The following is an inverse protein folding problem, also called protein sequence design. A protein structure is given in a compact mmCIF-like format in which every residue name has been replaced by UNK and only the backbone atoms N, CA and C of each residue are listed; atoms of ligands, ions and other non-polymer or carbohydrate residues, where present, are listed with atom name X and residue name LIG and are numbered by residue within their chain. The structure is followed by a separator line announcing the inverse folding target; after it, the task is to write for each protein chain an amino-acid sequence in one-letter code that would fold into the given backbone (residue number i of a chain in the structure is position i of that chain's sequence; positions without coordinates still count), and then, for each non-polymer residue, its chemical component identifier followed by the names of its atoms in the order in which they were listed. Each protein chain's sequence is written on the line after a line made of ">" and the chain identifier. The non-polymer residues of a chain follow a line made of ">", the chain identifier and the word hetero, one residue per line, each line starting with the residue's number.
data_IF_396598964445
#
_entry.id   IF_396598964445
#
_cell.length_a   1.000
_cell.length_b   1.000
_cell.length_c   1.000
_cell.angle_alpha   90.00
_cell.angle_beta   90.00
_cell.angle_gamma   90.00
#
_symmetry.space_group_name_H-M   'P 1'
#
loop_
_entity.id
_entity.type
_entity.pdbx_description
1 polymer ?
#
# COMPACT_ATOMS: atom_id res chain seq x y z
N UNK A 1 -26.35 14.61 -4.22
CA UNK A 1 -25.90 13.58 -2.52
C UNK A 1 -24.62 14.19 -2.38
N UNK A 2 -24.43 15.10 -0.88
CA UNK A 2 -23.39 15.69 -0.70
C UNK A 2 -22.27 14.16 -0.35
N UNK A 3 -20.84 14.06 -0.97
CA UNK A 3 -20.09 13.03 -0.79
C UNK A 3 -19.69 12.98 0.83
N UNK A 4 -19.46 11.32 0.93
CA UNK A 4 -18.79 10.74 2.40
C UNK A 4 -17.73 11.35 2.57
N UNK A 5 -16.99 11.41 3.52
CA UNK A 5 -15.55 11.46 4.15
C UNK A 5 -14.79 10.84 3.40
N UNK A 6 -15.06 9.28 3.21
CA UNK A 6 -14.68 8.24 2.71
C UNK A 6 -14.18 8.83 1.02
N UNK A 7 -15.16 9.38 0.20
CA UNK A 7 -15.36 9.80 -0.94
C UNK A 7 -14.37 10.56 -1.61
N UNK A 8 -14.13 11.74 -0.71
CA UNK A 8 -13.14 12.65 -0.40
C UNK A 8 -11.89 12.25 -0.51
N UNK A 9 -11.39 11.35 0.43
CA UNK A 9 -10.04 10.17 -0.10
C UNK A 9 -9.93 9.60 -0.66
N UNK A 10 -11.04 9.28 -1.03
CA UNK A 10 -11.08 8.41 -2.50
C UNK A 10 -10.11 9.47 -4.17
N UNK A 11 -10.60 10.48 -4.18
CA UNK A 11 -10.30 11.31 -4.85
C UNK A 11 -8.86 11.83 -5.00
N UNK A 12 -8.54 12.97 -3.88
CA UNK A 12 -7.50 13.19 -3.46
C UNK A 12 -5.87 12.07 -3.14
N UNK A 13 -6.35 10.94 -2.97
CA UNK A 13 -5.56 9.87 -2.63
C UNK A 13 -5.63 9.03 -3.64
N UNK A 14 -5.99 8.94 -4.88
CA UNK A 14 -6.69 8.20 -6.13
C UNK A 14 -4.89 8.19 -6.64
N UNK A 15 -4.06 7.02 -7.04
CA UNK A 15 -3.04 6.64 -7.61
C UNK A 15 -3.36 7.26 -9.17
N UNK A 16 -2.74 8.27 -9.48
CA UNK A 16 -2.96 8.60 -11.03
C UNK A 16 -1.72 7.80 -11.92
N UNK A 17 -2.15 7.30 -13.08
CA UNK A 17 -1.15 7.16 -14.08
C UNK A 17 -1.26 8.03 -15.38
N UNK A 18 -1.99 8.92 -15.34
CA UNK A 18 -1.72 10.53 -16.17
C UNK A 18 -2.35 11.45 -15.99
N UNK A 19 -1.58 12.91 -16.19
CA UNK A 19 -1.55 13.73 -15.89
C UNK A 19 -2.03 14.97 -17.28
N UNK A 20 -3.38 14.55 -16.99
CA UNK A 20 -3.92 15.46 -18.00
C UNK A 20 -4.25 17.33 -18.27
N UNK A 21 -4.13 17.70 -16.73
CA UNK A 21 -3.78 19.13 -16.40
C UNK A 21 -2.41 19.93 -16.35
N UNK A 22 -1.66 18.87 -16.62
CA UNK A 22 -0.40 19.36 -16.51
C UNK A 22 0.41 19.82 -17.63
N UNK A 23 0.27 21.04 -18.07
CA UNK A 23 0.95 21.80 -19.61
C UNK A 23 1.86 22.07 -18.86
N UNK A 24 3.57 21.40 -19.97
CA UNK A 24 4.79 21.92 -19.62
C UNK A 24 5.27 23.17 -19.64
N UNK A 25 4.62 23.84 -20.08
CA UNK A 25 4.93 25.18 -20.29
C UNK A 25 3.93 25.87 -18.90
N UNK A 26 2.98 25.67 -18.79
CA UNK A 26 1.96 26.26 -17.35
C UNK A 26 3.02 26.50 -16.37
N UNK A 27 3.19 25.09 -15.81
CA UNK A 27 3.80 25.03 -14.42
C UNK A 27 5.53 24.92 -13.86
N UNK A 28 5.97 24.91 -15.30
CA UNK A 28 7.53 23.75 -15.50
C UNK A 28 8.12 24.85 -14.32
N UNK A 29 8.30 26.10 -13.88
CA UNK A 29 8.75 26.60 -12.46
C UNK A 29 8.62 26.35 -11.39
N UNK A 30 7.30 25.74 -11.13
CA UNK A 30 7.32 24.84 -10.18
C UNK A 30 7.31 23.15 -9.90
N UNK A 31 7.39 22.57 -11.12
CA UNK A 31 7.99 21.48 -11.52
C UNK A 31 9.54 21.17 -10.89
N UNK A 32 10.03 20.79 -10.12
CA UNK A 32 11.31 20.50 -9.38
C UNK A 32 11.73 19.95 -10.38
N UNK A 33 13.08 19.71 -11.04
CA UNK A 33 13.83 19.17 -12.08
C UNK A 33 14.28 18.08 -11.45
N UNK A 34 15.07 18.03 -10.41
CA UNK A 34 15.84 17.00 -10.23
C UNK A 34 15.31 16.12 -8.78
N UNK A 35 14.00 16.80 -7.99
CA UNK A 35 13.62 16.36 -6.85
C UNK A 35 12.33 15.56 -7.90
N UNK A 36 12.46 14.50 -7.67
CA UNK A 36 10.92 13.56 -8.11
C UNK A 36 10.19 13.53 -7.46
N UNK A 37 10.24 13.42 -5.87
CA UNK A 37 9.22 13.52 -4.79
C UNK A 37 8.46 15.11 -4.66
N UNK A 38 9.33 15.78 -5.00
CA UNK A 38 8.82 17.18 -5.17
C UNK A 38 7.67 17.29 -6.48
N UNK A 39 8.24 16.85 -7.32
CA UNK A 39 7.79 17.29 -8.78
C UNK A 39 6.74 16.45 -8.61
N UNK A 40 5.99 14.91 -8.59
CA UNK A 40 5.32 14.38 -8.30
C UNK A 40 4.48 15.14 -7.13
N UNK A 41 4.62 15.44 -6.40
CA UNK A 41 3.59 16.26 -5.38
C UNK A 41 3.03 17.50 -6.27
N UNK A 42 4.04 18.17 -6.88
CA UNK A 42 3.25 19.38 -7.95
C UNK A 42 1.97 18.95 -9.03
N UNK A 43 2.71 17.72 -9.65
CA UNK A 43 1.66 17.52 -10.32
C UNK A 43 0.34 17.13 -10.07
N UNK A 44 0.80 16.59 -8.99
CA UNK A 44 -0.58 15.72 -8.53
C UNK A 44 -1.53 17.14 -8.15
N UNK A 45 -0.98 18.09 -7.60
CA UNK A 45 -1.75 19.41 -6.78
C UNK A 45 -2.45 19.73 -7.94
N UNK A 46 -2.09 19.99 -9.40
CA UNK A 46 -2.15 20.53 -10.18
C UNK A 46 -3.86 19.60 -10.91
N UNK A 47 -3.42 18.46 -10.57
CA UNK A 47 -4.89 17.84 -11.08
C UNK A 47 -5.80 17.84 -9.88
N UNK A 48 -5.46 17.59 -8.91
CA UNK A 48 -6.37 17.61 -7.32
C UNK A 48 -7.04 18.87 -7.02
N UNK A 49 -6.43 20.09 -8.09
CA UNK A 49 -6.62 21.62 -8.01
C UNK A 49 -7.28 21.84 -9.22
N UNK A 50 -6.90 21.24 -10.37
CA UNK A 50 -7.99 22.00 -11.53
C UNK A 50 -8.94 20.79 -11.49
N UNK A 51 -8.71 19.51 -11.54
CA UNK A 51 -9.80 18.38 -12.18
C UNK A 51 -11.05 18.76 -11.13
N UNK A 52 -10.44 18.33 -9.73
CA UNK A 52 -11.25 17.55 -8.77
C UNK A 52 -11.73 18.67 -7.66
N UNK A 53 -11.18 19.77 -7.56
CA UNK A 53 -11.44 21.12 -7.00
C UNK A 53 -12.64 22.18 -8.01
N UNK A 54 -11.36 22.83 -9.05
CA UNK A 54 -12.09 23.43 -9.76
C UNK A 54 -13.21 23.55 -10.56
N UNK A 55 -13.29 22.23 -11.34
CA UNK A 55 -14.17 21.78 -12.09
C UNK A 55 -15.55 21.18 -11.95
N UNK A 56 -15.06 20.75 -10.72
CA UNK A 56 -16.27 19.17 -10.23
C UNK A 56 -16.73 20.25 -8.89
N UNK A 57 -16.55 21.18 -7.89
CA UNK A 57 -16.96 21.36 -6.75
C UNK A 57 -18.30 22.27 -7.06
N UNK A 58 -18.26 23.23 -7.67
CA UNK A 58 -19.59 24.04 -8.76
C UNK A 58 -20.56 22.92 -8.82
N UNK A 59 -20.27 21.95 -9.61
CA UNK A 59 -21.53 20.12 -9.97
C UNK A 59 -22.36 19.58 -8.68
N UNK A 60 -21.25 19.85 -7.92
CA UNK A 60 -21.87 19.10 -6.74
C UNK A 60 -22.13 20.00 -5.45
N UNK A 61 -21.98 21.28 -5.50
CA UNK A 61 -22.05 22.42 -4.39
C UNK A 61 -21.14 21.93 -3.20
N UNK A 62 -19.99 21.97 -2.97
CA UNK A 62 -19.21 21.07 -2.47
C UNK A 62 -18.10 21.81 -2.38
N UNK A 63 -18.31 22.74 -2.66
CA UNK A 63 -16.25 23.47 -2.50
C UNK A 63 -15.28 23.68 -1.08
N UNK A 64 -16.51 23.62 -0.35
CA UNK A 64 -16.23 23.96 0.92
C UNK A 64 -15.43 22.83 1.79
N UNK A 65 -16.20 21.53 1.43
CA UNK A 65 -15.62 20.35 1.75
C UNK A 65 -14.31 20.30 0.93
N UNK A 66 -14.29 20.26 -0.33
CA UNK A 66 -13.45 19.60 -1.42
C UNK A 66 -12.52 20.58 -0.78
N UNK A 67 -12.23 21.73 -0.60
CA UNK A 67 -10.85 22.71 0.11
C UNK A 67 -10.38 22.11 0.90
N UNK A 68 -11.07 21.73 1.83
CA UNK A 68 -10.87 21.22 3.32
C UNK A 68 -10.11 19.90 3.05
N UNK A 69 -10.49 18.91 2.25
CA UNK A 69 -9.77 17.85 1.96
C UNK A 69 -8.64 17.98 1.28
N UNK A 70 -8.56 19.00 0.02
CA UNK A 70 -7.32 19.25 -0.85
C UNK A 70 -6.16 19.80 0.30
N UNK A 71 -6.82 20.26 1.00
CA UNK A 71 -5.66 20.99 1.84
C UNK A 71 -5.15 20.05 3.31
N UNK A 72 -6.23 19.26 3.39
CA UNK A 72 -5.49 17.80 4.30
C UNK A 72 -4.77 17.14 3.34
N UNK A 73 -4.52 16.98 2.37
CA UNK A 73 -3.91 15.91 1.60
C UNK A 73 -2.77 17.13 1.28
N UNK A 74 -2.74 18.18 1.07
CA UNK A 74 -1.49 18.59 0.86
C UNK A 74 -0.73 18.95 2.32
N UNK A 75 -1.37 19.20 3.45
CA UNK A 75 -0.25 19.37 4.52
C UNK A 75 0.24 18.07 4.99
N UNK A 76 -0.41 16.71 5.13
CA UNK A 76 -0.06 15.75 4.94
C UNK A 76 1.39 15.43 3.80
N UNK A 77 1.13 15.63 2.40
CA UNK A 77 2.39 15.76 1.72
C UNK A 77 3.60 16.92 1.97
N UNK A 78 3.18 17.88 2.92
CA UNK A 78 4.14 18.55 3.50
C UNK A 78 4.79 18.38 4.73
N UNK A 79 3.71 17.60 5.28
CA UNK A 79 4.71 16.67 7.07
C UNK A 79 5.28 16.14 6.70
N UNK A 80 5.19 14.98 4.93
CA UNK A 80 5.67 13.60 5.61
C UNK A 80 7.36 14.03 4.45
N UNK A 81 7.20 15.44 3.36
CA UNK A 81 8.33 15.92 2.91
C UNK A 81 9.55 16.41 3.75
N UNK A 82 8.62 16.77 4.58
CA UNK A 82 9.49 18.64 5.20
C UNK A 82 10.02 18.21 7.20
N UNK A 83 9.81 16.68 7.27
CA UNK A 83 9.69 15.94 8.19
C UNK A 83 8.75 17.16 9.37
N UNK A 84 7.31 17.26 8.97
CA UNK A 84 6.70 18.87 9.93
C UNK A 84 7.41 19.84 10.11
N UNK A 85 8.17 20.08 9.07
CA UNK A 85 8.81 21.57 8.92
C UNK A 85 10.43 21.34 9.67
N UNK A 86 10.90 20.32 10.12
CA UNK A 86 12.13 20.34 10.52
C UNK A 86 13.22 20.33 9.74
N UNK A 87 13.21 19.52 8.45
CA UNK A 87 13.80 19.66 7.65
C UNK A 87 13.77 20.98 6.75
N UNK A 88 15.05 21.90 6.87
CA UNK A 88 15.03 23.21 6.56
C UNK A 88 15.03 23.66 4.79
N UNK A 89 15.89 22.34 4.52
CA UNK A 89 16.24 22.45 2.91
C UNK A 89 15.09 21.94 2.32
N UNK A 90 14.42 20.90 2.86
CA UNK A 90 13.03 20.26 1.92
C UNK A 90 12.04 21.66 2.02
N UNK A 91 11.82 21.74 3.48
CA UNK A 91 10.99 23.30 3.53
C UNK A 91 11.22 24.54 2.89
N UNK A 92 12.40 24.99 2.74
CA UNK A 92 12.42 25.84 1.52
C UNK A 92 12.08 25.72 0.02
N UNK A 93 12.38 24.24 0.03
CA UNK A 93 12.10 23.38 -1.05
C UNK A 93 10.59 23.62 -1.47
N UNK A 94 9.63 23.57 -0.44
CA UNK A 94 8.03 23.09 0.00
C UNK A 94 7.96 24.93 -0.77
N UNK A 95 7.87 25.56 -0.11
CA UNK A 95 8.02 27.06 -0.04
C UNK A 95 8.16 27.29 -2.05
N UNK A 96 8.88 27.41 -1.89
CA UNK A 96 9.25 27.75 -3.45
C UNK A 96 8.55 26.84 -4.19
N UNK A 97 8.12 25.71 -4.26
CA UNK A 97 7.78 24.76 -5.52
C UNK A 97 6.03 24.94 -5.30
N UNK A 98 5.84 23.93 -4.12
CA UNK A 98 4.65 23.64 -3.99
C UNK A 98 3.55 24.90 -3.02
N UNK A 99 4.17 25.63 -2.24
CA UNK A 99 3.08 27.10 -1.94
C UNK A 99 3.44 27.83 -3.24
N UNK A 100 4.39 28.17 -3.59
CA UNK A 100 4.36 29.06 -5.17
C UNK A 100 3.32 28.21 -6.12
N UNK A 101 3.45 27.07 -6.41
CA UNK A 101 2.54 26.55 -7.14
C UNK A 101 0.84 27.13 -6.95
N UNK A 102 0.83 26.63 -5.44
CA UNK A 102 -0.79 27.07 -5.34
C UNK A 102 -1.34 28.37 -5.00
N UNK A 103 -0.23 29.41 -5.28
CA UNK A 103 -0.84 30.60 -5.64
C UNK A 103 -0.86 30.68 -6.71
N UNK A 104 -0.24 30.27 -7.59
CA UNK A 104 -0.21 30.08 -9.41
C UNK A 104 -1.33 29.60 -9.41
N UNK A 105 -2.00 28.41 -9.07
CA UNK A 105 -3.71 27.99 -9.54
C UNK A 105 -4.65 28.81 -8.97
N UNK A 106 -4.26 29.88 -7.97
CA UNK A 106 -5.23 30.17 -7.27
C UNK A 106 -5.28 31.87 -8.35
N UNK A 107 -4.61 32.13 -8.82
CA UNK A 107 -4.25 33.19 -9.79
C UNK A 107 -5.44 33.71 -10.69
N UNK A 108 -5.57 32.55 -11.28
CA UNK A 108 -6.84 32.34 -12.44
C UNK A 108 -8.25 32.57 -11.77
N UNK A 109 -8.74 32.45 -10.28
CA UNK A 109 -9.62 31.97 -9.87
C UNK A 109 -10.67 33.47 -9.23
N UNK A 110 -11.59 33.36 -9.02
CA UNK A 110 -12.59 34.00 -8.62
C UNK A 110 -12.49 34.18 -7.15
N UNK A 111 -12.23 35.35 -6.31
CA UNK A 111 -12.57 35.37 -5.16
C UNK A 111 -13.10 34.06 -4.40
N UNK A 112 -14.42 34.20 -4.55
CA UNK A 112 -15.71 33.09 -4.08
C UNK A 112 -15.10 31.71 -4.57
N UNK A 113 -14.35 31.83 -5.09
CA UNK A 113 -14.09 30.36 -5.96
C UNK A 113 -12.97 29.74 -5.69
N UNK A 114 -11.68 30.76 -4.92
CA UNK A 114 -10.72 29.93 -4.70
C UNK A 114 -10.14 29.04 -3.40
N UNK A 115 -9.98 27.80 -3.20
CA UNK A 115 -9.68 27.38 -1.66
C UNK A 115 -8.83 27.78 -1.18
N UNK A 116 -9.04 28.66 -0.11
CA UNK A 116 -7.57 29.21 0.63
C UNK A 116 -7.19 28.07 1.31
N UNK A 117 -5.44 28.03 1.09
CA UNK A 117 -4.59 27.74 1.68
C UNK A 117 -4.47 27.78 2.93
N UNK A 118 -4.84 26.35 3.83
CA UNK A 118 -4.44 26.77 5.29
C UNK A 118 -3.60 25.23 5.80
N UNK A 119 -2.11 26.05 5.88
CA UNK A 119 -1.27 25.28 6.56
C UNK A 119 -1.21 25.23 8.10
N UNK A 120 -0.61 24.04 8.01
CA UNK A 120 -1.05 23.44 8.94
C UNK A 120 0.26 23.96 10.21
N UNK A 121 -0.88 24.22 11.59
CA UNK A 121 0.43 25.18 12.80
C UNK A 121 1.21 24.60 13.50
N UNK A 122 0.89 23.05 13.96
CA UNK A 122 1.61 22.54 14.30
C UNK A 122 2.69 21.79 13.80
N UNK A 123 4.01 21.85 14.18
CA UNK A 123 5.09 21.44 13.77
C UNK A 123 5.42 20.42 14.74
N UNK A 124 4.82 19.73 15.50
CA UNK A 124 5.74 18.55 16.81
C UNK A 124 6.15 17.25 15.25
N UNK A 125 7.35 17.06 15.67
CA UNK A 125 8.35 16.17 15.19
C UNK A 125 9.12 15.94 16.23
N UNK A 126 9.47 14.55 16.90
CA UNK A 126 10.61 14.04 17.36
C UNK A 126 12.43 14.39 16.47
N UNK A 127 12.95 14.86 17.35
CA UNK A 127 14.20 15.65 16.72
C UNK A 127 15.27 14.13 16.22
N UNK A 128 14.64 12.84 17.40
CA UNK A 128 15.30 11.90 17.01
C UNK A 128 15.06 10.80 15.99
N UNK A 129 14.36 11.21 15.10
CA UNK A 129 13.92 10.51 13.65
C UNK A 129 14.20 11.30 12.88
N UNK A 130 14.94 12.30 13.05
CA UNK A 130 15.37 13.08 12.38
C UNK A 130 16.95 13.02 11.53
N UNK A 131 16.92 12.39 10.73
CA UNK A 131 18.20 12.07 9.76
C UNK A 131 19.14 13.16 9.43
N UNK A 132 20.51 12.69 9.48
CA UNK A 132 21.70 13.88 9.61
C UNK A 132 21.61 14.44 8.03
N UNK A 133 20.96 13.88 7.12
CA UNK A 133 20.99 14.23 5.55
C UNK A 133 19.73 15.07 5.28
N UNK A 134 18.87 15.15 6.45
CA UNK A 134 17.75 16.08 5.91
C UNK A 134 17.77 18.01 5.80
N UNK A 135 19.06 18.01 6.26
CA UNK A 135 19.67 19.63 5.96
C UNK A 135 20.52 19.90 4.69
N UNK A 136 21.07 18.27 4.53
CA UNK A 136 21.79 18.27 3.38
C UNK A 136 21.48 18.90 1.86
N UNK A 137 21.53 19.65 1.48
CA UNK A 137 20.96 20.16 -0.11
C UNK A 137 21.50 19.06 -1.33
N UNK A 138 22.61 18.01 -1.10
CA UNK A 138 22.88 17.03 -1.62
C UNK A 138 21.72 15.93 -1.30
N UNK A 139 21.28 15.40 -2.33
CA UNK A 139 20.62 13.95 -2.34
C UNK A 139 21.65 13.00 -1.73
N UNK A 140 20.68 12.30 -1.03
CA UNK A 140 21.65 11.26 -0.60
C UNK A 140 22.35 10.32 -1.28
N UNK A 141 23.61 10.02 -1.60
CA UNK A 141 24.15 9.53 -2.13
C UNK A 141 24.20 8.14 -2.22
N UNK A 142 23.53 7.20 -2.97
CA UNK A 142 22.79 5.95 -3.04
C UNK A 142 24.33 5.26 -3.46
N UNK A 143 25.52 4.81 -2.87
CA UNK A 143 26.39 4.28 -3.15
C UNK A 143 26.35 3.60 -4.80
N UNK A 144 26.65 4.30 -5.87
CA UNK A 144 26.24 3.49 -6.73
C UNK A 144 26.79 1.61 -7.10
N UNK A 145 27.95 1.25 -6.51
CA UNK A 145 28.13 0.08 -6.11
C UNK A 145 27.57 -0.54 -4.56
N UNK A 146 26.58 -1.29 -4.55
CA UNK A 146 26.38 -2.02 -3.02
C UNK A 146 27.89 -2.60 -2.35
N UNK A 147 27.91 -1.94 -1.51
CA UNK A 147 29.42 -2.37 -0.48
C UNK A 147 29.50 -4.03 -1.07
N UNK A 148 30.75 -4.44 -1.95
CA UNK A 148 31.25 -5.77 -1.71
C UNK A 148 31.45 -6.62 -0.57
N UNK A 149 30.14 -6.60 -0.61
CA UNK A 149 30.18 -7.91 0.79
C UNK A 149 30.69 -9.42 -0.15
N UNK A 150 32.83 -9.32 0.63
CA UNK A 150 33.23 -10.26 0.29
C UNK A 150 32.56 -11.39 0.70
N UNK A 151 31.86 -12.13 -0.15
CA UNK A 151 31.02 -13.69 0.00
C UNK A 151 32.75 -14.51 0.97
N UNK A 152 31.68 -14.95 2.25
CA UNK A 152 32.75 -15.64 2.71
C UNK A 152 33.04 -16.60 2.05
N UNK A 153 34.97 -16.66 2.32
CA UNK A 153 35.60 -18.03 1.28
C UNK A 153 34.73 -19.35 1.22
N UNK A 154 34.12 -19.31 0.08
CA UNK A 154 33.28 -20.86 0.10
C UNK A 154 34.56 -22.00 0.53
N UNK A 155 34.16 -22.74 1.39
CA UNK A 155 35.49 -24.08 1.48
C UNK A 155 35.42 -24.28 0.17
N UNK A 156 36.96 -24.73 -0.10
CA UNK A 156 37.17 -24.95 -1.44
C UNK A 156 36.76 -26.73 -1.43
N UNK A 157 36.14 -26.80 -2.35
CA UNK A 157 35.49 -28.15 -2.74
C UNK A 157 36.41 -28.81 -3.68
N UNK A 158 36.47 -30.04 -3.53
CA UNK A 158 37.80 -30.87 -4.53
C UNK A 158 37.40 -30.73 -5.88
N UNK A 159 38.24 -30.56 -7.24
CA UNK A 159 37.75 -30.59 -8.32
C UNK A 159 37.57 -32.19 -8.36
N UNK A 160 36.45 -32.67 -9.00
CA UNK A 160 36.10 -33.84 -9.84
C UNK A 160 35.16 -33.78 -11.00
N UNK A 161 35.90 -33.36 -12.55
CA UNK A 161 35.58 -34.34 -13.74
C UNK A 161 34.04 -33.59 -14.56
N UNK A 162 34.19 -33.14 -15.28
CA UNK A 162 33.57 -32.90 -16.44
C UNK A 162 32.02 -33.18 -16.16
N UNK A 163 31.26 -32.31 -16.80
CA UNK A 163 29.87 -32.44 -16.61
C UNK A 163 29.21 -33.49 -17.63
N UNK A 164 28.56 -34.25 -17.09
CA UNK A 164 27.35 -35.37 -17.86
C UNK A 164 26.00 -34.56 -17.26
N UNK A 165 25.54 -34.00 -18.24
CA UNK A 165 24.25 -33.80 -18.00
C UNK A 165 23.09 -34.85 -17.36
N UNK A 166 22.26 -34.61 -16.37
CA UNK A 166 21.16 -35.19 -16.25
C UNK A 166 20.47 -35.06 -14.55
N UNK A 167 21.06 -34.09 -13.76
CA UNK A 167 20.11 -33.84 -12.60
C UNK A 167 19.06 -33.09 -13.06
N UNK A 168 18.32 -32.32 -13.67
CA UNK A 168 17.19 -31.44 -14.27
C UNK A 168 16.18 -32.53 -14.52
N UNK A 169 16.86 -33.41 -15.00
CA UNK A 169 15.40 -34.67 -15.90
C UNK A 169 15.02 -35.60 -14.89
N UNK A 170 15.98 -36.35 -13.98
CA UNK A 170 15.05 -36.86 -12.74
C UNK A 170 13.72 -35.85 -12.15
N UNK A 171 14.46 -34.96 -11.59
CA UNK A 171 13.12 -33.93 -10.30
C UNK A 171 12.12 -34.61 -11.28
N UNK A 172 12.09 -33.79 -12.40
CA UNK A 172 10.95 -33.51 -13.77
C UNK A 172 10.50 -35.16 -14.07
N UNK A 173 11.14 -35.61 -13.91
CA UNK A 173 10.30 -37.86 -14.44
C UNK A 173 10.14 -37.87 -12.88
N UNK A 174 10.43 -37.79 -12.14
CA UNK A 174 10.22 -38.28 -10.32
C UNK A 174 8.81 -38.10 -10.36
N UNK A 175 8.81 -36.69 -10.16
CA UNK A 175 7.84 -35.64 -10.03
C UNK A 175 6.20 -36.24 -10.34
N UNK A 176 6.34 -36.44 -12.10
CA UNK A 176 5.10 -36.81 -13.06
C UNK A 176 5.12 -37.92 -13.14
N UNK A 177 5.58 -39.05 -12.43
CA UNK A 177 5.41 -40.31 -12.17
C UNK A 177 4.46 -40.65 -10.83
N UNK A 178 5.59 -40.12 -9.74
CA UNK A 178 4.58 -40.22 -8.70
C UNK A 178 3.32 -39.30 -8.69
N UNK A 179 2.92 -38.23 -9.51
CA UNK A 179 1.85 -37.77 -9.47
C UNK A 179 0.91 -38.83 -10.18
N UNK A 180 1.15 -39.41 -11.16
CA UNK A 180 0.36 -40.13 -12.26
C UNK A 180 -0.05 -41.52 -11.19
N UNK A 181 1.08 -41.98 -10.75
CA UNK A 181 0.57 -43.14 -9.59
C UNK A 181 -0.56 -42.63 -8.66
N UNK A 182 -0.27 -41.40 -7.84
CA UNK A 182 -1.35 -41.22 -6.86
C UNK A 182 -3.00 -41.00 -7.48
N UNK A 183 -2.99 -40.70 -9.01
CA UNK A 183 -4.11 -40.34 -9.73
C UNK A 183 -4.19 -41.45 -9.69
N UNK A 184 -3.62 -42.73 -10.46
CA UNK A 184 -4.39 -44.10 -10.60
C UNK A 184 -4.80 -44.73 -9.69
N UNK A 185 -4.00 -44.66 -8.35
CA UNK A 185 -4.74 -44.94 -6.98
C UNK A 185 -6.00 -44.48 -6.57
N UNK A 186 -6.33 -43.15 -6.68
CA UNK A 186 -7.44 -42.10 -6.37
C UNK A 186 -8.34 -42.91 -7.34
N UNK A 187 -8.09 -42.85 -8.65
CA UNK A 187 -9.26 -43.74 -9.48
C UNK A 187 -9.59 -44.92 -9.53
N UNK A 188 -8.57 -46.26 -8.07
CA UNK A 188 -8.76 -47.69 -8.52
C UNK A 188 -9.55 -47.75 -7.03
N UNK A 189 -9.29 -46.37 -6.04
CA UNK A 189 -10.15 -46.15 -4.88
C UNK A 189 -11.63 -45.65 -4.93
N UNK A 190 -11.90 -45.47 -6.34
CA UNK A 190 -13.21 -45.47 -6.94
C UNK A 190 -13.87 -46.37 -7.09
N UNK A 191 -13.63 -47.07 -7.99
CA UNK A 191 -13.90 -48.43 -8.08
C UNK A 191 -13.67 -49.52 -7.79
N UNK A 192 -12.83 -49.65 -6.55
CA UNK A 192 -12.78 -50.20 -5.25
C UNK A 192 -13.83 -50.59 -4.18
N UNK A 193 -14.59 -51.28 -4.00
CA UNK A 193 -15.41 -51.84 -2.89
C UNK A 193 -15.05 -51.45 -1.75
N UNK A 194 -13.88 -50.76 -1.31
CA UNK A 194 -13.29 -50.04 -0.42
C UNK A 194 -14.19 -48.53 0.16
N UNK A 195 -14.16 -48.12 -1.13
CA UNK A 195 -14.85 -46.91 -1.22
C UNK A 195 -16.29 -46.87 -0.20
N UNK A 196 -17.14 -47.88 -0.67
CA UNK A 196 -18.63 -47.70 -0.20
C UNK A 196 -18.26 -48.31 1.52
N UNK A 197 -17.25 -48.44 2.12
CA UNK A 197 -16.54 -48.89 3.40
C UNK A 197 -16.11 -47.59 4.35
N UNK A 198 -15.59 -46.61 3.42
CA UNK A 198 -15.65 -45.41 4.19
C UNK A 198 -16.63 -44.28 4.80
N UNK A 199 -17.71 -44.46 3.77
CA UNK A 199 -18.94 -43.70 4.19
C UNK A 199 -19.44 -44.06 5.35
N UNK A 200 -19.31 -45.81 5.70
CA UNK A 200 -20.05 -46.03 7.01
C UNK A 200 -19.35 -45.74 8.51
N UNK A 201 -17.98 -45.46 8.17
CA UNK A 201 -17.19 -45.41 9.27
C UNK A 201 -17.23 -43.06 9.57
N UNK A 202 -17.37 -42.52 8.40
CA UNK A 202 -17.99 -41.13 9.17
C UNK A 202 -19.06 -41.14 8.92
N UNK A 203 -20.00 -41.76 8.84
CA UNK A 203 -21.17 -41.78 9.65
C UNK A 203 -21.18 -42.46 10.69
N UNK A 204 -20.99 -43.16 11.32
CA UNK A 204 -20.34 -43.58 12.99
C UNK A 204 -19.74 -42.34 13.54
N UNK A 205 -18.96 -41.76 13.30
CA UNK A 205 -18.11 -40.19 14.03
C UNK A 205 -19.33 -39.51 14.23
N UNK A 206 -20.14 -39.12 13.47
CA UNK A 206 -21.11 -37.67 13.35
C UNK A 206 -22.36 -38.51 14.68
N UNK A 207 -22.84 -39.52 14.79
CA UNK A 207 -23.50 -39.89 15.51
C UNK A 207 -22.99 -39.94 17.52
N UNK A 208 -21.54 -40.31 17.59
CA UNK A 208 -21.12 -39.98 18.37
C UNK A 208 -20.35 -38.83 19.02
N UNK A 209 -20.76 -37.60 17.65
CA UNK A 209 -20.43 -36.31 18.81
C UNK A 209 -21.85 -35.62 19.20
N UNK A 210 -23.39 -36.05 18.96
CA UNK A 210 -24.70 -35.26 19.27
C UNK A 210 -24.36 -35.98 21.02
N UNK A 211 -24.10 -37.27 20.90
CA UNK A 211 -24.21 -38.11 22.72
C UNK A 211 -23.14 -37.04 23.53
N UNK A 212 -22.35 -36.25 23.16
CA UNK A 212 -21.37 -35.52 23.95
C UNK A 212 -21.72 -33.86 24.32
N UNK A 213 -22.32 -33.43 23.59
CA UNK A 213 -22.90 -32.39 23.34
C UNK A 213 -24.01 -31.71 24.32
N UNK A 214 -24.75 -33.25 24.65
CA UNK A 214 -26.06 -33.66 25.34
C UNK A 214 -25.60 -33.10 26.86
N UNK A 215 -24.65 -33.56 27.33
CA UNK A 215 -23.98 -33.55 28.97
C UNK A 215 -23.42 -32.61 29.06
N UNK A 216 -23.10 -31.08 28.48
CA UNK A 216 -22.24 -30.16 29.10
C UNK A 216 -22.86 -29.05 28.94
N UNK A 217 -24.41 -28.98 29.01
CA UNK A 217 -24.97 -27.90 29.28
C UNK A 217 -25.80 -27.19 30.37
N UNK A 218 -24.66 -28.04 31.30
CA UNK A 218 -25.30 -27.98 33.05
C UNK A 218 -24.04 -27.64 33.41
N UNK A 219 -23.38 -26.37 33.79
CA UNK A 219 -22.14 -25.72 34.78
C UNK A 219 -21.93 -25.10 34.35
N UNK A 220 -22.31 -23.70 35.19
CA UNK A 220 -21.09 -22.79 35.78
C UNK A 220 -20.53 -21.69 34.65
N UNK A 221 -20.83 -20.55 34.91
CA UNK A 221 -20.56 -19.61 35.43
C UNK A 221 -19.17 -18.36 34.70
N UNK A 222 -19.13 -17.54 34.85
CA UNK A 222 -18.18 -15.85 34.90
C UNK A 222 -16.77 -16.10 34.18
N UNK A 223 -16.79 -14.58 33.65
CA UNK A 223 -15.55 -13.72 33.64
C UNK A 223 -14.45 -14.01 32.73
N UNK A 224 -14.07 -12.98 31.81
CA UNK A 224 -12.64 -12.33 31.93
C UNK A 224 -11.73 -13.18 30.78
N UNK A 225 -11.44 -12.74 29.89
CA UNK A 225 -10.03 -12.62 29.27
C UNK A 225 -9.61 -12.11 28.17
N UNK A 226 -8.95 -10.85 28.21
CA UNK A 226 -8.23 -10.33 27.68
C UNK A 226 -7.76 -10.77 26.07
N UNK A 227 -7.38 -9.61 25.47
CA UNK A 227 -6.72 -9.31 24.17
C UNK A 227 -6.52 -10.35 23.07
N UNK A 228 -6.48 -9.79 21.61
CA UNK A 228 -6.09 -9.80 20.51
C UNK A 228 -6.59 -8.89 19.77
N UNK A 229 -5.86 -7.94 19.32
CA UNK A 229 -4.95 -7.21 17.69
C UNK A 229 -5.62 -7.74 16.99
N UNK A 230 -6.33 -6.62 16.22
CA UNK A 230 -6.80 -6.40 15.10
C UNK A 230 -6.30 -7.19 13.48
N UNK A 231 -7.51 -8.01 13.32
CA UNK A 231 -7.19 -8.29 12.15
C UNK A 231 -8.73 -7.78 10.88
N UNK A 232 -8.31 -6.68 10.36
CA UNK A 232 -8.83 -6.00 9.48
C UNK A 232 -9.37 -7.31 8.08
N UNK A 233 -10.44 -8.05 7.75
CA UNK A 233 -10.74 -7.91 6.68
C UNK A 233 -12.11 -7.39 6.59
N UNK A 234 -12.33 -6.77 6.00
CA UNK A 234 -13.69 -6.35 5.72
C UNK A 234 -13.97 -6.69 4.22
N UNK A 235 -14.39 -7.73 4.48
CA UNK A 235 -15.44 -8.02 3.37
C UNK A 235 -16.76 -8.04 3.23
N UNK A 236 -17.51 -7.54 2.69
CA UNK A 236 -19.10 -7.85 2.98
C UNK A 236 -19.87 -7.02 1.44
N UNK A 237 -19.76 -7.57 0.59
CA UNK A 237 -21.01 -7.87 -0.24
C UNK A 237 -22.13 -8.24 0.15
N UNK A 238 -23.51 -7.65 -0.30
CA UNK A 238 -25.22 -8.53 -0.39
C UNK A 238 -25.71 -7.96 0.77
N UNK A 239 -26.58 -7.20 1.10
CA UNK A 239 -27.53 -7.09 -0.47
C UNK A 239 -27.99 -5.31 -0.26
#
# INVERSE_FOLDING_TARGET
>A
KKPEKWEYYKIYFKIRSSFNNNQDNEYGDYLHASDQVLRNIAMYLVENYKADYKNTCDIFDDCKERCEYLNTWLNEKKALYTSNGKCTNHSTSWEKYIEGLWKKLEEDAEEQKKCKRIPLTEKNFDKKWITQNCNNSTAAEVPRNCPDVSLPKDPVCPMSVNPTSSSCRIVLTTTYVVFGILLFFMYLLRFSSVGMKINNIIRGEKIKERNIEDERTHEHSNNEFIDRRFNLIYNSLKN
#
